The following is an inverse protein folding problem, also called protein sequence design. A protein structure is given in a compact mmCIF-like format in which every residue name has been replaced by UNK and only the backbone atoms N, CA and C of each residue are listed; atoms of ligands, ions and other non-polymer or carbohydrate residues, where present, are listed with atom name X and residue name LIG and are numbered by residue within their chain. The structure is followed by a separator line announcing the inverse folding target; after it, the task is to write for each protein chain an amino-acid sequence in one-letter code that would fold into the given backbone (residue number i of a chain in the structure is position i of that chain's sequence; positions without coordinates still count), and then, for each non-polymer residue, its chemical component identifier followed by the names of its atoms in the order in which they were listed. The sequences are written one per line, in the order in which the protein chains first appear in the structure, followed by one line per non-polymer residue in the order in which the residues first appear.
data_IF_417090516212
#
_entry.id   IF_417090516212
#
_cell.length_a   1.000
_cell.length_b   1.000
_cell.length_c   1.000
_cell.angle_alpha   90.00
_cell.angle_beta   90.00
_cell.angle_gamma   90.00
#
_symmetry.space_group_name_H-M   'P 1'
#
loop_
_entity.id
_entity.type
_entity.pdbx_description
1 polymer ?
#
# COMPACT_ATOMS: atom_id res chain seq x y z
N UNK A 1 -44.71 -58.23 24.65
CA UNK A 1 -43.38 -59.06 25.25
C UNK A 1 -42.24 -58.58 24.58
N UNK A 2 -41.22 -57.68 25.26
CA UNK A 2 -39.79 -57.27 24.44
C UNK A 2 -38.64 -57.76 24.93
N UNK A 3 -38.11 -58.46 24.38
CA UNK A 3 -36.72 -59.55 24.47
C UNK A 3 -35.49 -58.58 24.40
N UNK A 4 -35.02 -58.54 25.48
CA UNK A 4 -33.72 -57.27 25.72
C UNK A 4 -32.72 -58.42 25.51
N UNK A 5 -31.75 -58.49 24.31
CA UNK A 5 -30.39 -58.94 24.08
C UNK A 5 -29.77 -58.53 24.94
N UNK A 6 -29.09 -59.50 26.19
CA UNK A 6 -27.88 -58.91 26.53
C UNK A 6 -26.52 -59.25 25.33
N UNK A 7 -26.43 -58.52 24.89
CA UNK A 7 -24.97 -58.07 24.76
C UNK A 7 -23.72 -58.35 25.29
N UNK A 8 -23.26 -59.26 24.77
CA UNK A 8 -22.13 -60.13 25.14
C UNK A 8 -20.93 -59.61 25.32
N UNK A 9 -20.25 -58.07 26.09
CA UNK A 9 -19.24 -57.76 25.87
C UNK A 9 -18.06 -58.53 25.60
N UNK A 10 -17.51 -58.57 24.24
CA UNK A 10 -16.45 -59.11 24.32
C UNK A 10 -15.37 -58.74 24.86
N UNK A 11 -14.45 -59.77 25.80
CA UNK A 11 -13.09 -58.70 26.39
C UNK A 11 -11.84 -59.11 25.52
N UNK A 12 -11.56 -57.66 25.48
CA UNK A 12 -10.42 -58.46 24.48
C UNK A 12 -9.07 -58.89 25.29
N UNK A 13 -8.64 -59.56 24.63
CA UNK A 13 -7.08 -60.06 24.98
C UNK A 13 -5.84 -59.30 25.33
N UNK A 14 -5.19 -59.79 26.13
CA UNK A 14 -4.14 -58.96 26.28
C UNK A 14 -3.39 -58.47 25.60
N UNK A 15 -3.20 -59.32 24.69
CA UNK A 15 -2.03 -59.69 23.26
C UNK A 15 -2.69 -58.49 22.29
N UNK A 16 -3.76 -58.15 22.02
CA UNK A 16 -4.71 -57.59 21.07
C UNK A 16 -4.50 -55.91 21.75
N UNK A 17 -4.59 -55.71 22.69
CA UNK A 17 -4.48 -54.18 23.30
C UNK A 17 -2.79 -54.06 22.93
N UNK A 18 -2.33 -54.90 23.36
CA UNK A 18 -0.38 -54.44 23.09
C UNK A 18 -0.28 -54.58 21.35
N UNK A 19 -0.86 -55.14 20.65
CA UNK A 19 -1.05 -55.07 19.15
C UNK A 19 -1.48 -53.88 18.81
N UNK A 20 -2.06 -53.20 19.24
CA UNK A 20 -2.86 -52.22 18.68
C UNK A 20 -1.82 -50.97 19.33
N UNK A 21 -1.19 -51.30 20.57
CA UNK A 21 -0.67 -49.67 21.30
C UNK A 21 0.45 -49.95 20.58
N UNK A 22 0.80 -50.79 19.64
CA UNK A 22 2.41 -50.55 18.95
C UNK A 22 2.20 -50.20 17.60
N UNK A 23 0.61 -50.55 16.81
CA UNK A 23 0.19 -49.84 15.76
C UNK A 23 0.23 -48.53 15.84
N UNK A 24 -1.02 -48.09 17.12
CA UNK A 24 -0.86 -46.55 17.27
C UNK A 24 0.22 -45.60 17.92
N UNK A 25 1.61 -46.40 18.43
CA UNK A 25 2.44 -45.71 18.33
C UNK A 25 3.25 -45.41 17.37
N UNK A 26 3.15 -46.59 16.41
CA UNK A 26 4.35 -46.34 15.25
C UNK A 26 3.33 -45.56 13.79
N UNK A 27 1.83 -45.72 14.30
CA UNK A 27 1.26 -44.49 13.31
C UNK A 27 1.69 -42.61 13.88
N UNK A 28 1.71 -42.57 15.20
CA UNK A 28 2.06 -41.33 16.04
C UNK A 28 3.44 -41.22 15.32
N UNK A 29 4.11 -41.89 15.38
CA UNK A 29 6.07 -42.04 15.37
C UNK A 29 5.34 -40.99 13.45
N UNK A 30 4.81 -41.78 12.89
CA UNK A 30 5.29 -41.66 11.32
C UNK A 30 4.46 -40.09 11.11
N UNK A 31 3.60 -40.08 11.35
CA UNK A 31 2.79 -38.83 11.39
C UNK A 31 3.70 -37.63 11.72
N UNK A 32 4.44 -37.92 13.14
CA UNK A 32 5.16 -37.29 13.62
C UNK A 32 6.24 -36.48 12.55
N UNK A 33 6.71 -37.52 12.02
CA UNK A 33 8.16 -36.90 10.91
C UNK A 33 7.54 -36.43 9.68
N UNK A 34 6.33 -36.85 9.17
CA UNK A 34 5.92 -36.08 7.58
C UNK A 34 5.41 -34.50 8.29
N UNK A 35 4.42 -34.44 9.27
CA UNK A 35 4.33 -32.75 10.14
C UNK A 35 5.23 -32.06 10.11
N UNK A 36 6.73 -32.65 10.35
CA UNK A 36 7.66 -32.03 10.70
C UNK A 36 8.54 -31.02 9.71
N UNK A 37 8.19 -32.19 8.44
CA UNK A 37 8.44 -32.02 6.57
C UNK A 37 7.73 -31.29 6.02
N UNK A 38 6.71 -30.32 6.74
CA UNK A 38 6.58 -29.03 5.55
C UNK A 38 7.04 -28.08 5.72
N UNK A 39 7.84 -28.17 4.28
CA UNK A 39 9.22 -27.44 4.15
C UNK A 39 9.14 -26.07 4.40
N UNK A 40 8.96 -25.08 5.07
CA UNK A 40 8.94 -23.68 5.46
C UNK A 40 9.56 -22.76 3.67
N UNK A 41 9.96 -23.51 2.99
CA UNK A 41 10.71 -22.95 1.83
C UNK A 41 9.83 -22.26 0.74
N UNK A 42 8.55 -22.77 0.96
CA UNK A 42 7.28 -22.04 0.11
C UNK A 42 6.64 -20.41 0.81
N UNK A 43 7.54 -20.33 1.57
CA UNK A 43 6.62 -18.93 2.40
C UNK A 43 6.83 -17.83 1.80
N UNK A 44 7.85 -17.39 0.72
CA UNK A 44 7.99 -16.38 0.24
C UNK A 44 7.21 -16.16 -0.90
N UNK A 45 6.65 -17.74 -1.51
CA UNK A 45 5.89 -17.98 -2.95
C UNK A 45 4.59 -17.35 -2.30
N UNK A 46 4.18 -17.74 -1.30
CA UNK A 46 2.75 -17.62 -0.76
C UNK A 46 2.84 -16.27 0.07
N UNK A 47 3.80 -15.42 0.10
CA UNK A 47 3.54 -14.11 0.28
C UNK A 47 3.35 -13.14 -1.28
N UNK A 48 4.57 -13.87 -2.05
CA UNK A 48 3.99 -13.07 -3.81
C UNK A 48 2.85 -13.07 -4.33
N UNK A 49 2.19 -14.36 -3.59
CA UNK A 49 0.80 -14.71 -4.62
C UNK A 49 0.17 -14.00 -3.24
N UNK A 50 0.05 -13.68 -2.20
CA UNK A 50 -0.65 -12.81 -1.40
C UNK A 50 -0.46 -11.05 -1.71
N UNK A 51 0.24 -10.63 -2.12
CA UNK A 51 0.79 -9.28 -2.28
C UNK A 51 0.06 -9.27 -4.09
N UNK A 52 0.44 -10.21 -4.92
CA UNK A 52 -0.21 -10.06 -5.91
C UNK A 52 -1.70 -9.79 -6.21
N UNK A 53 -1.97 -10.88 -5.21
CA UNK A 53 -3.77 -10.98 -5.29
C UNK A 53 -4.39 -9.31 -4.82
N UNK A 54 -3.30 -9.02 -3.77
CA UNK A 54 -3.87 -7.49 -3.30
C UNK A 54 -3.99 -6.32 -4.39
N UNK A 55 -2.67 -6.73 -4.84
CA UNK A 55 -2.32 -5.35 -5.72
C UNK A 55 -3.45 -5.23 -6.87
N UNK A 56 -3.73 -6.88 -7.58
CA UNK A 56 -4.91 -7.01 -8.41
C UNK A 56 -6.20 -6.50 -7.91
N UNK A 57 -6.49 -6.86 -6.61
CA UNK A 57 -7.94 -6.24 -5.68
C UNK A 57 -7.84 -4.58 -6.07
N UNK A 58 -6.57 -3.85 -5.48
CA UNK A 58 -6.58 -2.82 -5.92
C UNK A 58 -6.52 -1.97 -7.25
N UNK A 59 -6.31 -2.64 -7.77
CA UNK A 59 -6.37 -2.06 -9.59
C UNK A 59 -7.92 -2.41 -10.07
N UNK A 60 -8.63 -3.64 -9.51
CA UNK A 60 -10.13 -3.82 -10.55
C UNK A 60 -10.28 -2.68 -9.21
N UNK A 61 -10.58 -2.04 -8.17
CA UNK A 61 -11.01 -1.81 -6.99
C UNK A 61 -11.35 -0.19 -7.85
N UNK A 62 -10.08 0.49 -7.97
CA UNK A 62 -9.52 1.79 -9.05
C UNK A 62 -10.29 1.75 -10.26
N UNK A 63 -10.82 0.76 -11.14
CA UNK A 63 -11.02 0.49 -11.91
C UNK A 63 -12.87 0.65 -12.32
N UNK A 64 -13.43 -0.26 -10.95
CA UNK A 64 -14.71 0.18 -10.73
C UNK A 64 -15.53 1.24 -10.14
N UNK A 65 -14.40 1.85 -8.97
CA UNK A 65 -14.98 3.19 -8.42
C UNK A 65 -14.65 4.57 -9.01
N UNK A 66 -13.49 4.19 -10.48
CA UNK A 66 -13.21 5.64 -11.10
C UNK A 66 -12.38 6.44 -10.61
N UNK A 67 -12.29 5.99 -8.94
CA UNK A 67 -11.15 6.82 -8.34
C UNK A 67 -9.60 6.07 -8.52
N UNK A 68 -8.57 6.50 -7.93
CA UNK A 68 -7.46 6.49 -7.91
C UNK A 68 -7.30 5.70 -6.73
N UNK A 69 -7.00 4.12 -6.92
CA UNK A 69 -7.03 3.26 -5.48
C UNK A 69 -5.81 2.07 -5.55
N UNK A 70 -5.33 2.23 -3.81
CA UNK A 70 -4.18 1.23 -4.48
C UNK A 70 -3.68 0.70 -2.85
N UNK A 71 -2.21 0.16 -2.61
CA UNK A 71 -2.12 -0.06 -1.85
C UNK A 71 -1.00 0.75 -0.92
N UNK A 72 -0.94 0.93 0.78
CA UNK A 72 -0.09 1.57 1.06
C UNK A 72 0.70 0.31 2.10
N UNK A 73 2.44 0.51 1.85
CA UNK A 73 2.93 -0.44 3.01
C UNK A 73 3.20 -0.52 4.16
N UNK A 74 3.35 -1.24 5.21
CA UNK A 74 3.16 -1.02 6.65
C UNK A 74 4.75 -1.25 7.12
N UNK A 75 5.18 -0.22 7.43
CA UNK A 75 6.92 -0.27 7.25
C UNK A 75 7.04 -0.77 8.55
N UNK A 76 7.83 -1.87 8.97
CA UNK A 76 8.60 -2.22 10.09
C UNK A 76 10.01 -1.94 9.89
N UNK A 77 10.68 -0.98 10.32
CA UNK A 77 12.07 -0.72 9.60
C UNK A 77 12.42 -0.69 8.21
N UNK A 78 13.18 -1.70 7.69
CA UNK A 78 13.37 -1.72 6.41
C UNK A 78 12.33 -2.55 5.62
N UNK A 79 11.55 -3.60 6.40
CA UNK A 79 10.99 -4.21 5.53
C UNK A 79 9.37 -3.73 5.93
N UNK A 80 8.32 -4.26 5.11
CA UNK A 80 6.85 -4.08 5.21
C UNK A 80 6.22 -5.82 5.76
N UNK A 81 5.62 -5.24 6.80
CA UNK A 81 4.88 -6.95 7.42
C UNK A 81 3.28 -6.74 7.03
N UNK A 82 2.44 -5.74 6.33
CA UNK A 82 1.72 -5.74 6.26
C UNK A 82 0.99 -4.93 4.63
N UNK A 83 0.40 -4.56 4.38
CA UNK A 83 -0.71 -3.19 3.59
C UNK A 83 -1.70 -2.75 3.83
N UNK A 84 -2.20 -1.60 3.32
CA UNK A 84 -3.56 -1.40 3.78
C UNK A 84 -3.93 -0.64 2.54
N UNK A 85 -4.99 -0.74 2.28
CA UNK A 85 -5.90 -0.09 0.88
C UNK A 85 -5.77 1.28 1.30
N UNK A 86 -5.65 2.22 0.07
CA UNK A 86 -6.11 3.53 0.14
C UNK A 86 -6.60 3.83 -0.93
N UNK A 87 -7.09 5.17 -1.26
CA UNK A 87 -7.57 5.70 -1.79
C UNK A 87 -7.10 7.01 -2.20
N UNK A 88 -7.31 7.84 -3.51
CA UNK A 88 -7.31 9.27 -3.14
C UNK A 88 -8.78 9.32 -3.60
N UNK A 89 -9.10 10.44 -2.71
CA UNK A 89 -10.71 11.31 -2.78
C UNK A 89 -10.06 12.38 -4.07
N UNK A 90 -11.15 12.55 -4.30
CA UNK A 90 -11.49 13.52 -5.29
C UNK A 90 -10.80 15.34 -5.03
N UNK A 91 -10.57 15.52 -6.08
CA UNK A 91 -9.66 17.05 -5.53
C UNK A 91 -10.56 18.24 -4.76
N UNK A 92 -10.51 19.20 -3.87
CA UNK A 92 -11.79 19.70 -3.22
C UNK A 92 -11.37 21.23 -3.58
N UNK A 93 -11.81 21.70 -4.41
CA UNK A 93 -11.93 23.55 -4.99
C UNK A 93 -13.37 23.88 -4.52
N UNK A 94 -13.69 23.93 -3.46
CA UNK A 94 -14.67 24.45 -2.24
C UNK A 94 -14.14 25.97 -1.57
N UNK A 95 -14.70 27.13 -2.28
CA UNK A 95 -14.41 28.74 -1.68
C UNK A 95 -13.06 29.37 -2.87
N UNK A 96 -12.67 29.97 -1.84
CA UNK A 96 -11.55 30.81 -2.65
C UNK A 96 -10.19 31.71 -2.13
N UNK A 97 -9.07 31.33 -2.50
CA UNK A 97 -7.73 32.26 -2.02
C UNK A 97 -7.90 33.68 -1.76
N UNK A 98 -7.97 34.36 -0.54
CA UNK A 98 -7.95 35.24 -0.27
C UNK A 98 -6.48 35.88 -0.06
N UNK A 99 -5.13 35.50 0.05
CA UNK A 99 -4.05 36.32 -0.22
C UNK A 99 -3.25 35.18 1.00
N UNK A 100 -1.94 35.31 1.44
CA UNK A 100 -0.92 35.46 2.52
C UNK A 100 -1.23 36.20 3.69
N UNK A 101 -1.38 35.74 4.84
CA UNK A 101 -1.50 35.55 6.13
C UNK A 101 -0.19 36.90 6.63
N UNK A 102 -0.55 38.18 7.06
CA UNK A 102 -0.31 39.06 7.47
C UNK A 102 1.70 38.87 6.88
N UNK A 103 1.35 39.21 5.73
CA UNK A 103 2.89 39.06 5.25
C UNK A 103 3.59 37.67 4.78
N UNK A 104 3.16 36.81 5.55
CA UNK A 104 4.13 35.46 5.43
C UNK A 104 3.46 34.66 4.57
N UNK A 105 4.28 35.05 3.48
CA UNK A 105 4.11 34.45 2.13
C UNK A 105 4.23 32.89 2.02
N UNK A 106 3.97 32.15 2.98
CA UNK A 106 3.66 30.97 3.10
C UNK A 106 2.96 29.95 4.02
N UNK A 107 2.10 31.34 3.98
CA UNK A 107 0.28 30.57 4.88
C UNK A 107 -0.22 31.16 4.09
N UNK A 108 -1.06 30.51 3.39
CA UNK A 108 -2.38 30.77 2.33
C UNK A 108 -3.35 30.99 3.13
N UNK A 109 -4.24 31.83 2.86
CA UNK A 109 -5.36 32.08 3.26
C UNK A 109 -6.14 31.78 2.99
N UNK A 110 -7.61 30.99 2.76
CA UNK A 110 -8.53 30.47 1.97
C UNK A 110 -9.88 30.85 2.73
N UNK A 111 -10.96 31.19 2.06
CA UNK A 111 -12.39 31.09 2.54
C UNK A 111 -12.96 29.79 1.98
N UNK A 112 -14.06 28.91 3.04
CA UNK A 112 -14.13 27.45 2.74
C UNK A 112 -15.84 27.73 3.33
N UNK A 113 -16.70 27.37 2.54
CA UNK A 113 -18.25 27.18 2.73
C UNK A 113 -18.21 26.23 4.26
N UNK A 114 -17.45 25.12 4.29
CA UNK A 114 -17.62 24.46 5.39
C UNK A 114 -17.13 24.86 6.53
N UNK A 115 -17.81 24.02 7.72
CA UNK A 115 -17.34 24.71 8.49
C UNK A 115 -15.87 24.08 9.38
N UNK A 116 -15.22 22.80 8.68
CA UNK A 116 -14.18 22.45 9.32
C UNK A 116 -13.25 21.47 8.04
N UNK A 117 -12.49 22.12 7.76
CA UNK A 117 -11.37 21.75 6.42
C UNK A 117 -10.97 20.11 7.10
N UNK A 118 -11.14 20.03 7.78
CA UNK A 118 -10.76 18.35 8.50
C UNK A 118 -11.83 17.19 8.14
N UNK A 119 -13.39 17.64 7.80
CA UNK A 119 -14.36 16.86 7.40
C UNK A 119 -14.35 16.70 5.90
N UNK A 120 -13.93 17.52 5.31
CA UNK A 120 -13.31 17.67 4.00
C UNK A 120 -11.98 17.05 3.82
N UNK A 121 -11.26 16.16 4.38
CA UNK A 121 -10.48 15.06 4.90
C UNK A 121 -8.86 16.05 4.34
N UNK A 122 -9.36 17.06 4.25
CA UNK A 122 -8.01 17.91 4.30
C UNK A 122 -6.94 17.59 5.48
N UNK A 123 -5.51 16.88 5.06
CA UNK A 123 -4.79 17.12 6.25
C UNK A 123 -3.28 17.75 5.83
N UNK A 124 -2.33 17.56 6.52
CA UNK A 124 -0.20 17.82 6.57
C UNK A 124 -0.17 16.91 5.23
N UNK A 125 0.44 17.03 4.23
CA UNK A 125 1.02 16.47 3.00
C UNK A 125 -0.22 16.82 2.01
N UNK A 126 -1.37 17.26 1.88
CA UNK A 126 -2.09 17.15 0.11
C UNK A 126 -1.36 18.76 -0.28
N UNK A 127 -1.55 18.84 -1.93
CA UNK A 127 -0.78 19.86 -2.04
C UNK A 127 -2.17 20.68 -2.73
N UNK A 128 -1.60 21.92 -2.51
CA UNK A 128 -2.42 23.44 -2.95
C UNK A 128 -2.10 23.58 -4.15
N UNK A 129 -3.15 24.01 -5.59
CA UNK A 129 -2.94 24.73 -6.45
C UNK A 129 -4.05 26.37 -6.25
N UNK A 130 -3.35 27.12 -6.74
CA UNK A 130 -3.94 28.35 -6.95
C UNK A 130 -4.15 28.71 -8.56
N UNK A 131 -4.77 29.48 -8.79
CA UNK A 131 -5.45 29.74 -10.35
C UNK A 131 -4.98 28.57 -11.21
N UNK A 132 -5.85 27.68 -10.90
CA UNK A 132 -5.93 26.45 -11.97
C UNK A 132 -4.73 25.92 -13.19
N UNK A 133 -3.69 25.95 -12.72
CA UNK A 133 -2.78 26.01 -13.25
C UNK A 133 -1.08 26.62 -12.50
N UNK A 134 -1.13 26.83 -11.56
CA UNK A 134 -0.15 27.49 -10.75
C UNK A 134 0.90 26.59 -10.06
N UNK A 135 1.75 26.69 -9.47
CA UNK A 135 2.69 25.54 -8.90
C UNK A 135 2.01 24.65 -7.74
N UNK A 136 1.89 23.54 -7.65
CA UNK A 136 1.51 22.71 -6.35
C UNK A 136 2.78 22.80 -5.19
N UNK A 137 1.83 23.22 -4.16
CA UNK A 137 2.74 23.81 -2.59
C UNK A 137 1.87 22.68 -1.62
N UNK A 138 3.13 21.85 -1.62
CA UNK A 138 2.58 21.08 -0.26
C UNK A 138 2.07 21.45 1.22
N UNK A 139 1.10 21.11 1.64
CA UNK A 139 0.74 21.61 2.98
C UNK A 139 1.59 21.04 3.81
N UNK A 140 2.14 21.92 4.84
CA UNK A 140 2.69 21.55 6.43
C UNK A 140 1.74 21.21 7.06
N UNK A 141 1.10 22.40 7.48
CA UNK A 141 -0.35 22.49 8.54
C UNK A 141 -1.31 22.95 7.93
N UNK A 142 -2.75 22.57 8.64
CA UNK A 142 -4.39 23.68 8.59
C UNK A 142 -4.77 23.50 10.15
N UNK A 143 -5.04 25.13 10.05
CA UNK A 143 -5.31 25.58 10.84
C UNK A 143 -6.27 26.70 10.91
N UNK A 144 -7.07 27.23 11.87
CA UNK A 144 -8.22 28.14 11.62
C UNK A 144 -9.30 27.56 11.60
N UNK A 145 -10.69 28.60 12.54
CA UNK A 145 -11.92 27.92 12.63
C UNK A 145 -12.92 28.47 12.04
N UNK A 146 -13.66 27.92 11.83
CA UNK A 146 -14.74 29.10 10.77
C UNK A 146 -14.46 29.36 9.83
N UNK A 147 -15.23 29.98 8.68
CA UNK A 147 -15.25 30.39 6.99
C UNK A 147 -13.55 30.80 6.53
N UNK A 148 -12.69 30.67 7.51
CA UNK A 148 -11.65 31.68 7.02
C UNK A 148 -10.60 30.62 7.32
N UNK A 149 -9.73 29.91 6.58
CA UNK A 149 -8.95 28.78 6.84
C UNK A 149 -7.09 29.66 6.71
N UNK A 150 -6.17 29.26 7.71
CA UNK A 150 -5.00 29.00 7.54
C UNK A 150 -4.09 28.16 7.21
N UNK A 151 -3.58 28.07 6.12
CA UNK A 151 -2.87 26.94 5.03
C UNK A 151 -1.10 27.59 4.81
N UNK A 152 -0.43 26.19 5.71
CA UNK A 152 1.09 26.29 5.86
C UNK A 152 1.32 25.48 4.71
N UNK A 153 2.34 26.28 4.19
CA UNK A 153 3.02 25.81 2.96
C UNK A 153 4.51 25.43 3.13
N UNK A 154 4.68 24.36 2.77
CA UNK A 154 6.60 23.91 2.54
C UNK A 154 7.03 25.40 1.85
N UNK A 155 8.08 25.44 2.71
CA UNK A 155 8.74 27.16 2.21
C UNK A 155 10.02 26.73 0.99
N UNK A 156 10.54 25.06 0.51
CA UNK A 156 11.58 24.53 0.18
C UNK A 156 11.48 24.41 -1.34
N UNK A 157 12.10 25.24 -2.10
CA UNK A 157 11.54 25.40 -3.56
C UNK A 157 10.79 26.39 -4.02
N UNK A 158 10.00 26.44 -3.38
CA UNK A 158 8.54 27.70 -4.00
C UNK A 158 8.71 28.76 -4.02
N UNK A 159 8.18 29.35 -5.02
CA UNK A 159 8.05 30.48 -4.87
C UNK A 159 7.42 31.68 -4.45
N UNK A 160 7.38 32.91 -3.32
CA UNK A 160 6.23 33.28 -3.05
C UNK A 160 4.68 32.81 -3.36
N UNK A 161 3.81 32.98 -2.23
CA UNK A 161 2.58 33.28 -2.29
C UNK A 161 2.27 34.50 -3.13
N UNK A 162 1.16 34.30 -4.21
CA UNK A 162 1.03 35.45 -5.08
C UNK A 162 0.14 36.01 -4.17
N UNK A 163 0.50 37.95 -4.06
CA UNK A 163 -0.68 38.60 -2.91
C UNK A 163 -1.98 38.65 -3.65
N UNK A 164 -2.74 39.14 -2.45
CA UNK A 164 -4.67 39.12 -2.26
C UNK A 164 -4.76 39.43 -4.39
N UNK A 165 -5.80 38.64 -4.35
CA UNK A 165 -6.43 39.04 -6.03
C UNK A 165 -7.00 40.55 -5.98
N UNK A 166 -6.53 41.54 -6.90
CA UNK A 166 -6.70 43.10 -6.70
C UNK A 166 -7.92 43.67 -6.99
N UNK A 167 -7.97 42.93 -7.76
CA UNK A 167 -9.98 42.91 -8.42
C UNK A 167 -10.33 41.57 -7.01
N UNK A 168 -11.60 42.50 -6.07
CA UNK A 168 -12.16 41.46 -5.45
C UNK A 168 -12.62 40.48 -6.42
N UNK A 169 -13.00 39.28 -6.32
CA UNK A 169 -13.42 38.61 -7.70
C UNK A 169 -14.50 38.90 -7.30
N UNK A 170 -15.65 39.71 -8.27
CA UNK A 170 -16.68 40.35 -8.75
C UNK A 170 -17.53 38.58 -8.47
N UNK A 171 -18.21 39.00 -6.93
CA UNK A 171 -19.23 37.85 -6.63
C UNK A 171 -19.30 36.95 -7.87
N UNK A 172 -19.25 36.23 -8.35
CA UNK A 172 -18.70 35.90 -10.43
C UNK A 172 -20.37 34.81 -9.74
N UNK A 173 -21.05 35.57 -10.28
CA UNK A 173 -22.37 35.36 -10.10
C UNK A 173 -22.63 34.02 -10.77
N UNK A 174 -22.91 33.25 -9.62
CA UNK A 174 -23.37 31.64 -10.09
C UNK A 174 -23.50 31.35 -11.26
N UNK A 175 -23.17 31.46 -12.68
CA UNK A 175 -24.08 31.25 -13.54
C UNK A 175 -23.89 29.57 -13.75
N UNK A 176 -24.83 28.46 -12.38
CA UNK A 176 -25.25 27.44 -12.68
C UNK A 176 -25.12 26.73 -11.61
N UNK A 177 -25.18 27.31 -10.19
CA UNK A 177 -24.66 26.98 -8.73
C UNK A 177 -23.54 26.46 -8.08
N UNK A 178 -22.54 26.84 -9.26
CA UNK A 178 -20.78 26.26 -9.14
C UNK A 178 -20.43 27.48 -8.64
N UNK A 179 -19.74 27.48 -7.18
CA UNK A 179 -19.06 28.59 -6.91
C UNK A 179 -17.79 28.39 -7.34
N UNK A 180 -17.19 29.47 -8.03
CA UNK A 180 -16.06 29.74 -8.92
C UNK A 180 -15.16 29.42 -7.64
N UNK A 181 -14.07 28.83 -7.76
CA UNK A 181 -12.80 28.76 -6.57
C UNK A 181 -11.64 28.70 -7.47
N UNK A 182 -10.69 29.65 -7.05
CA UNK A 182 -9.62 29.63 -7.62
C UNK A 182 -8.25 29.53 -7.03
N UNK A 183 -8.81 27.87 -6.09
CA UNK A 183 -7.90 27.00 -5.72
C UNK A 183 -8.69 25.26 -5.85
N UNK A 184 -7.36 24.72 -6.18
CA UNK A 184 -7.79 23.40 -5.89
C UNK A 184 -6.58 22.53 -4.50
N UNK A 185 -7.32 22.07 -3.94
CA UNK A 185 -6.61 21.34 -3.08
C UNK A 185 -6.34 19.29 -3.69
N UNK A 186 -5.40 18.90 -3.85
CA UNK A 186 -5.19 17.38 -4.20
C UNK A 186 -4.95 16.44 -3.04
N UNK A 187 -5.64 16.29 -2.75
CA UNK A 187 -5.91 15.29 -1.09
C UNK A 187 -4.68 14.35 -2.13
N UNK A 188 -3.91 13.95 -0.85
CA UNK A 188 -2.84 12.34 -0.45
C UNK A 188 -4.42 11.23 -0.38
N UNK A 189 -3.55 10.13 -0.68
CA UNK A 189 -4.47 9.01 -0.70
C UNK A 189 -4.33 8.42 1.01
N UNK A 190 -5.67 8.20 1.22
CA UNK A 190 -6.15 7.88 2.84
C UNK A 190 -6.53 6.47 2.79
N UNK A 191 -6.20 5.96 3.93
CA UNK A 191 -6.69 4.83 4.06
C UNK A 191 -8.63 4.30 4.03
N UNK A 192 -8.76 3.07 3.16
CA UNK A 192 -10.32 2.97 2.79
C UNK A 192 -11.14 2.98 4.66
N UNK A 193 -12.15 4.21 5.08
CA UNK A 193 -12.70 3.94 6.08
C UNK A 193 -13.36 2.48 6.42
N UNK A 194 -12.79 1.65 7.30
CA UNK A 194 -13.51 0.18 7.82
C UNK A 194 -12.61 -1.29 7.34
N UNK A 195 -11.52 -0.92 6.29
CA UNK A 195 -10.64 -2.12 5.65
C UNK A 195 -10.04 -2.54 6.90
N UNK A 196 -9.66 -3.45 7.21
CA UNK A 196 -8.53 -3.58 8.04
C UNK A 196 -7.09 -3.72 7.43
N UNK A 197 -5.91 -3.61 8.11
CA UNK A 197 -4.95 -4.17 7.70
C UNK A 197 -4.67 -5.59 7.30
N UNK A 198 -3.98 -5.84 6.04
CA UNK A 198 -3.98 -7.43 5.60
C UNK A 198 -2.06 -7.13 5.92
N UNK A 199 -2.06 -8.39 6.83
CA UNK A 199 -0.24 -8.77 7.31
C UNK A 199 -0.13 -9.87 6.32
N UNK A 200 1.18 -10.14 6.15
CA UNK A 200 2.10 -11.14 5.00
C UNK A 200 1.91 -12.13 6.64
N UNK A 201 2.21 -13.83 5.59
CA UNK A 201 2.28 -14.83 6.27
C UNK A 201 3.18 -14.54 7.71
N UNK A 202 3.16 -15.20 8.80
CA UNK A 202 4.02 -14.76 10.10
C UNK A 202 5.39 -15.37 9.68
N UNK A 203 6.32 -14.30 9.69
CA UNK A 203 8.00 -14.36 9.19
C UNK A 203 8.10 -13.58 7.47
N UNK A 204 7.26 -13.42 6.39
CA UNK A 204 7.30 -13.29 5.75
C UNK A 204 6.90 -11.49 5.32
N UNK A 205 7.21 -11.17 4.37
CA UNK A 205 7.34 -9.67 3.85
C UNK A 205 8.20 -9.09 2.65
N UNK A 206 7.65 -7.63 2.45
CA UNK A 206 8.40 -6.67 1.33
C UNK A 206 9.61 -5.88 2.15
N UNK A 207 10.91 -6.50 1.29
CA UNK A 207 12.45 -5.85 1.65
C UNK A 207 12.69 -4.68 0.55
N UNK A 208 12.49 -3.37 1.83
CA UNK A 208 13.30 -2.35 0.98
C UNK A 208 14.23 -2.05 1.29
N UNK A 209 15.98 -2.94 2.58
CA UNK A 209 16.65 -2.30 2.44
C UNK A 209 17.38 -2.79 0.90
N UNK A 210 18.67 -2.09 1.45
CA UNK A 210 20.19 -2.04 0.06
C UNK A 210 20.88 -2.87 0.70
N UNK A 211 21.23 -4.08 0.18
CA UNK A 211 22.18 -5.05 0.73
C UNK A 211 23.14 -4.49 0.25
N UNK A 212 24.89 -5.08 0.54
CA UNK A 212 26.16 -4.50 0.36
C UNK A 212 26.11 -4.84 -1.10
N UNK A 213 26.04 -5.82 -1.53
CA UNK A 213 25.98 -6.07 -2.86
C UNK A 213 25.15 -5.53 -3.72
N UNK A 214 24.39 -5.08 -3.63
CA UNK A 214 23.09 -4.24 -4.24
C UNK A 214 22.84 -3.07 -4.00
N UNK A 215 23.93 -2.02 -4.75
CA UNK A 215 23.62 -0.28 -4.03
C UNK A 215 22.06 0.31 -4.26
N UNK A 216 21.76 0.03 -4.59
CA UNK A 216 20.12 0.01 -5.10
C UNK A 216 19.14 -0.54 -3.88
N UNK A 217 18.13 0.32 -3.29
CA UNK A 217 16.62 -0.55 -2.28
C UNK A 217 16.52 -1.42 -2.99
N UNK A 218 16.09 -2.93 -2.66
CA UNK A 218 15.60 -3.98 -2.97
C UNK A 218 14.33 -4.15 -3.47
N UNK A 219 13.83 -3.20 -2.72
CA UNK A 219 12.23 -2.82 -3.55
C UNK A 219 11.82 -1.22 -3.54
N UNK A 220 11.44 -0.80 -4.66
CA UNK A 220 11.34 0.57 -5.00
C UNK A 220 10.01 1.13 -5.57
N UNK A 221 9.18 0.90 -4.81
CA UNK A 221 8.28 1.53 -5.11
C UNK A 221 7.88 3.18 -4.78
N UNK A 222 7.28 4.24 -5.44
CA UNK A 222 6.96 5.48 -5.16
C UNK A 222 6.82 5.25 -3.59
N UNK A 223 7.66 6.43 -3.11
CA UNK A 223 7.62 6.90 -1.54
C UNK A 223 7.43 8.82 -1.43
N UNK A 224 6.47 8.43 -0.98
CA UNK A 224 5.43 9.49 -0.84
C UNK A 224 5.53 9.94 0.70
N UNK A 225 5.98 11.07 1.16
CA UNK A 225 5.86 11.71 2.57
C UNK A 225 6.15 10.63 3.57
N UNK A 226 7.10 9.12 3.11
CA UNK A 226 7.42 8.26 3.90
C UNK A 226 6.92 7.13 3.70
N UNK A 227 6.06 7.09 3.26
CA UNK A 227 5.11 6.15 2.91
C UNK A 227 5.14 5.51 1.81
N UNK A 228 5.75 4.40 1.13
CA UNK A 228 5.25 3.41 0.11
C UNK A 228 4.15 2.72 -0.43
N UNK A 229 3.78 3.67 -1.52
CA UNK A 229 2.19 2.93 -2.22
C UNK A 229 2.62 2.97 -3.65
N UNK A 230 1.65 2.27 -3.87
CA UNK A 230 1.14 2.06 -5.32
C UNK A 230 -0.12 2.17 -5.79
N UNK A 231 -0.62 3.02 -5.92
CA UNK A 231 -2.32 3.66 -7.06
C UNK A 231 -2.14 3.03 -8.41
N UNK A 232 -3.32 2.85 -8.45
CA UNK A 232 -3.96 2.18 -9.66
C UNK A 232 -4.76 3.39 -10.19
N UNK A 233 -5.00 4.61 -10.87
CA UNK A 233 -5.61 4.47 -11.93
C UNK A 233 -6.83 3.62 -12.30
N UNK A 234 -8.16 4.55 -12.82
CA UNK A 234 -9.09 3.97 -13.75
C UNK A 234 -8.77 3.08 -14.79
N UNK A 235 -7.64 3.30 -15.81
CA UNK A 235 -7.27 2.83 -16.64
C UNK A 235 -6.61 1.50 -16.57
N UNK A 236 -6.31 1.20 -15.09
CA UNK A 236 -5.42 0.24 -14.87
C UNK A 236 -4.03 0.45 -14.67
N UNK A 237 -3.43 1.53 -14.69
CA UNK A 237 -2.06 2.11 -15.16
C UNK A 237 -1.79 2.97 -13.85
N UNK A 238 -0.62 2.52 -12.80
CA UNK A 238 -0.19 3.45 -12.20
C UNK A 238 0.13 4.34 -11.78
N UNK A 239 -0.39 5.47 -11.06
CA UNK A 239 -0.61 6.66 -11.08
C UNK A 239 0.13 7.08 -9.69
N UNK A 240 0.40 8.57 -9.76
CA UNK A 240 1.11 9.27 -8.65
C UNK A 240 2.43 9.64 -9.19
N UNK A 241 3.47 9.88 -7.80
CA UNK A 241 5.17 10.22 -7.81
C UNK A 241 5.54 8.75 -8.90
N UNK A 242 7.14 9.51 -9.18
CA UNK A 242 7.96 8.52 -9.80
C UNK A 242 7.23 7.57 -11.17
N UNK A 243 6.15 7.08 -11.31
CA UNK A 243 5.41 6.63 -12.18
C UNK A 243 6.44 6.08 -13.61
N UNK A 244 7.23 7.44 -13.93
CA UNK A 244 8.33 6.89 -15.55
C UNK A 244 9.36 6.58 -14.99
N UNK A 245 9.48 5.92 -13.82
CA UNK A 245 10.94 5.37 -13.71
C UNK A 245 11.34 3.61 -13.98
N UNK A 246 10.31 3.43 -14.33
CA UNK A 246 10.55 1.92 -14.95
C UNK A 246 9.86 1.11 -14.41
N UNK A 247 10.25 -0.14 -14.40
CA UNK A 247 9.49 -1.48 -13.25
C UNK A 247 9.81 -1.14 -12.24
N UNK A 248 8.79 -1.61 -11.51
CA UNK A 248 8.16 -1.27 -9.92
C UNK A 248 8.59 -2.42 -9.46
N UNK A 249 9.53 -3.22 -8.51
CA UNK A 249 9.77 -4.26 -8.28
C UNK A 249 10.08 -4.66 -6.62
N UNK A 250 9.37 -5.28 -6.11
CA UNK A 250 8.57 -5.72 -5.15
C UNK A 250 9.25 -7.16 -3.85
N UNK A 251 10.52 -7.03 -3.57
CA UNK A 251 11.28 -7.97 -3.09
C UNK A 251 10.19 -8.73 -2.07
N UNK A 252 9.99 -10.11 -1.86
CA UNK A 252 9.15 -10.38 -1.06
C UNK A 252 10.03 -12.26 -0.85
N UNK A 253 10.15 -11.71 0.73
CA UNK A 253 11.27 -12.96 1.22
C UNK A 253 10.37 -13.26 2.72
N UNK A 254 11.27 -14.35 3.45
CA UNK A 254 11.44 -14.61 4.69
C UNK A 254 11.94 -13.65 5.46
N UNK A 255 11.48 -12.65 6.50
CA UNK A 255 12.11 -11.65 7.39
C UNK A 255 12.45 -12.43 8.72
N UNK A 256 12.64 -13.37 8.89
CA UNK A 256 13.16 -13.84 10.05
C UNK A 256 14.95 -14.15 10.12
N UNK A 257 15.35 -13.64 9.02
CA UNK A 257 16.67 -14.41 9.02
C UNK A 257 17.18 -13.22 8.70
N UNK A 258 17.25 -11.79 9.19
CA UNK A 258 17.33 -10.42 8.86
C UNK A 258 18.85 -10.64 9.13
N UNK A 259 19.35 -11.17 9.44
CA UNK A 259 21.21 -11.69 9.85
C UNK A 259 21.77 -12.60 8.90
N UNK A 260 21.14 -13.24 8.09
CA UNK A 260 22.07 -13.60 6.77
C UNK A 260 22.55 -12.85 6.21
N UNK A 261 23.49 -13.42 5.87
CA UNK A 261 24.57 -12.84 4.97
C UNK A 261 23.94 -12.97 3.58
N UNK A 262 23.02 -14.38 3.27
CA UNK A 262 22.20 -14.44 2.54
C UNK A 262 21.02 -14.55 1.97
N UNK A 263 20.49 -13.16 1.48
CA UNK A 263 19.44 -12.77 1.54
C UNK A 263 18.70 -13.90 0.26
N UNK A 264 19.60 -14.43 -0.56
CA UNK A 264 18.98 -15.38 -1.39
C UNK A 264 18.48 -16.45 -0.91
N UNK A 265 19.00 -17.44 -0.49
CA UNK A 265 19.20 -18.50 1.06
C UNK A 265 17.32 -19.26 0.81
N UNK A 266 16.51 -18.25 1.12
CA UNK A 266 15.03 -18.61 1.12
C UNK A 266 14.74 -18.17 -0.08
N UNK A 267 15.21 -18.33 -1.52
CA UNK A 267 14.55 -18.09 -2.88
C UNK A 267 13.16 -16.67 -2.77
N UNK A 268 14.44 -15.85 -2.93
CA UNK A 268 13.18 -14.84 -2.68
C UNK A 268 12.36 -14.77 -4.07
N UNK A 269 11.39 -13.70 -3.91
CA UNK A 269 10.53 -14.00 -5.09
C UNK A 269 10.31 -12.46 -5.44
N UNK A 270 10.15 -12.06 -6.87
CA UNK A 270 10.05 -10.81 -6.98
C UNK A 270 8.93 -10.61 -7.87
N UNK A 271 7.74 -9.50 -6.63
CA UNK A 271 6.42 -8.86 -7.11
C UNK A 271 6.50 -7.61 -8.00
N UNK A 272 6.59 -7.53 -9.57
CA UNK A 272 6.61 -6.43 -10.38
C UNK A 272 5.25 -5.70 -10.82
N UNK A 273 5.45 -4.48 -10.90
CA UNK A 273 4.19 -3.77 -11.41
C UNK A 273 5.06 -2.81 -12.52
N UNK A 274 4.05 -3.54 -13.77
CA UNK A 274 4.60 -2.38 -14.83
C UNK A 274 3.50 -1.32 -14.68
N UNK A 275 4.19 0.59 -14.70
CA UNK A 275 3.32 1.44 -14.33
C UNK A 275 3.11 2.17 -15.56
N UNK A 276 2.73 1.57 -16.70
CA UNK A 276 2.07 2.11 -17.60
C UNK A 276 0.74 0.94 -18.04
N UNK A 277 0.77 -0.41 -17.36
CA UNK A 277 -0.38 -1.07 -17.97
C UNK A 277 -1.03 -1.92 -16.53
N UNK A 278 -0.18 -1.36 -15.83
CA UNK A 278 -0.61 -1.89 -13.94
C UNK A 278 -0.53 -3.60 -14.26
N UNK A 279 0.19 -4.17 -15.13
CA UNK A 279 0.29 -4.94 -15.22
C UNK A 279 1.09 -6.02 -13.98
N UNK A 280 0.71 -6.95 -13.35
CA UNK A 280 1.45 -7.33 -12.21
C UNK A 280 1.97 -8.76 -12.85
N UNK A 281 3.59 -9.00 -12.37
CA UNK A 281 3.69 -10.42 -12.34
C UNK A 281 4.25 -11.01 -11.12
N UNK A 282 5.04 -12.01 -11.51
CA UNK A 282 6.35 -13.01 -9.92
C UNK A 282 7.13 -13.65 -11.08
N UNK A 283 8.32 -13.28 -10.26
CA UNK A 283 9.36 -14.02 -11.56
C UNK A 283 10.45 -13.93 -9.65
N UNK A 284 11.65 -15.34 -10.19
CA UNK A 284 12.33 -15.75 -9.22
C UNK A 284 13.50 -14.53 -9.36
N UNK A 285 14.06 -14.16 -8.55
CA UNK A 285 14.95 -13.52 -8.36
C UNK A 285 16.71 -13.85 -8.78
N UNK A 286 17.20 -13.02 -9.44
CA UNK A 286 18.49 -13.59 -10.26
C UNK A 286 19.82 -13.83 -8.54
N UNK A 287 20.27 -15.07 -9.31
CA UNK A 287 21.07 -15.38 -8.11
C UNK A 287 22.94 -14.90 -8.72
N UNK A 288 22.77 -14.01 -9.76
CA UNK A 288 23.83 -14.12 -10.23
C UNK A 288 23.91 -12.14 -10.92
N UNK A 289 24.08 -11.41 -10.19
CA UNK A 289 24.66 -9.96 -10.78
C UNK A 289 23.11 -9.04 -10.25
N UNK A 290 22.34 -8.67 -11.44
CA UNK A 290 21.01 -7.64 -10.94
C UNK A 290 19.98 -8.47 -10.65
N UNK A 291 19.82 -8.75 -9.63
CA UNK A 291 18.52 -9.34 -9.28
C UNK A 291 17.43 -9.35 -9.84
N UNK A 292 16.99 -8.38 -10.83
CA UNK A 292 16.12 -8.09 -11.64
C UNK A 292 16.19 -8.65 -13.39
N UNK A 293 17.23 -9.11 -13.40
CA UNK A 293 17.07 -9.49 -14.65
C UNK A 293 16.30 -10.49 -15.17
N UNK A 294 15.56 -11.53 -14.60
CA UNK A 294 14.34 -12.32 -15.32
C UNK A 294 13.48 -11.53 -15.21
N UNK A 295 13.46 -10.30 -14.45
CA UNK A 295 12.53 -9.64 -14.56
C UNK A 295 12.33 -8.51 -15.92
N UNK A 296 13.39 -8.30 -16.50
CA UNK A 296 13.89 -7.11 -16.92
C UNK A 296 13.67 -7.70 -18.35
N UNK A 297 14.01 -9.12 -18.69
CA UNK A 297 14.41 -9.76 -19.88
C UNK A 297 13.35 -10.64 -20.81
N UNK A 298 11.91 -10.03 -19.83
CA UNK A 298 10.65 -10.82 -19.90
C UNK A 298 10.03 -12.16 -20.00
N UNK A 299 11.37 -12.87 -20.68
CA UNK A 299 11.59 -14.35 -21.00
C UNK A 299 10.97 -15.27 -19.74
N UNK A 300 11.52 -14.79 -18.63
CA UNK A 300 11.16 -15.93 -17.44
C UNK A 300 9.54 -15.75 -17.02
N UNK A 301 8.21 -14.49 -17.38
CA UNK A 301 6.91 -14.34 -17.46
C UNK A 301 5.86 -15.68 -17.82
N UNK A 302 6.60 -16.69 -18.50
CA UNK A 302 5.54 -17.49 -18.92
C UNK A 302 4.28 -16.88 -19.86
N UNK A 303 4.76 -16.29 -20.94
CA UNK A 303 3.67 -15.61 -21.55
C UNK A 303 4.30 -15.74 -23.33
#
# INVERSE_FOLDING_TARGET
MIVMRRSTREAFTLIELLVVLSILAFLAALTAIYFANFSPGDSGQRGADQLSGWLLIARQQARRDGLPTGVRFVMNGNTAVGIQYIQQPDDVAQGMYIGPVNGNNFVAQISSPSANLTQLGIQAGDYLELYGGGVLRRIVSVGGNGPIYNITLDQTGSPPLPGAPTTPPQAYAQQGGQAYTNYRIILQPQVIAGEATQSFPAGVGVDFSSPPWYKQPLSNPPARAGNYEILFGPSGAVVGQNTGTGLIGLWVRRLKDDNSVDRLADKPILVTVQPRTGFIATHPVSTSGDPYQFAKDGLASGM
#
